data_IF_443507498977
#
_entry.id   IF_443507498977
#
_cell.length_a   1.000
_cell.length_b   1.000
_cell.length_c   1.000
_cell.angle_alpha   90.00
_cell.angle_beta   90.00
_cell.angle_gamma   90.00
#
_symmetry.space_group_name_H-M   'P 1'
#
loop_
_entity.id
_entity.type
_entity.pdbx_description
1 polymer ?
#
# COMPACT_ATOMS: atom_id res chain seq x y z
N UNK A 1 34.03 -0.73 30.31
CA UNK A 1 33.76 -2.02 29.14
C UNK A 1 32.67 -2.41 29.43
N UNK A 2 31.60 -2.67 28.52
CA UNK A 2 30.42 -3.52 28.63
C UNK A 2 29.14 -3.78 27.83
N UNK A 3 28.20 -4.12 27.90
CA UNK A 3 27.06 -4.06 27.52
C UNK A 3 26.37 -2.72 27.46
N UNK A 4 25.59 -2.07 26.73
CA UNK A 4 24.42 -1.19 27.28
C UNK A 4 24.92 0.35 27.02
N UNK A 5 25.11 1.49 27.71
CA UNK A 5 25.42 2.30 27.38
C UNK A 5 26.54 2.40 26.68
N UNK A 6 27.48 2.45 26.94
CA UNK A 6 28.91 2.11 25.70
C UNK A 6 28.93 1.55 24.55
N UNK A 7 28.03 1.24 24.10
CA UNK A 7 27.44 -0.11 22.59
C UNK A 7 26.45 0.99 22.27
N UNK A 8 25.78 1.61 22.95
CA UNK A 8 24.68 2.98 21.72
C UNK A 8 25.46 4.04 21.51
N UNK A 9 26.38 4.58 21.99
CA UNK A 9 27.40 5.86 21.85
C UNK A 9 27.94 5.53 20.26
N UNK A 10 28.29 4.35 20.21
CA UNK A 10 28.58 3.80 18.73
C UNK A 10 28.01 3.12 17.60
N UNK A 11 26.47 3.47 17.71
CA UNK A 11 25.78 3.18 16.58
C UNK A 11 25.73 3.77 15.47
N UNK A 12 26.63 4.45 14.85
CA UNK A 12 26.49 5.42 13.90
C UNK A 12 26.26 4.87 12.19
N UNK A 13 26.59 3.81 12.56
CA UNK A 13 26.67 2.72 10.95
C UNK A 13 24.98 2.58 10.57
N UNK A 14 24.95 2.43 9.49
CA UNK A 14 22.99 2.36 9.28
C UNK A 14 23.13 0.64 8.43
N UNK A 15 22.07 -0.08 8.91
CA UNK A 15 21.89 -1.20 8.50
C UNK A 15 20.71 -1.59 7.17
N UNK A 16 20.11 -0.64 7.31
CA UNK A 16 18.53 -0.65 7.34
C UNK A 16 18.04 0.59 6.57
N UNK A 17 17.58 0.91 5.33
CA UNK A 17 17.50 2.68 4.80
C UNK A 17 16.05 2.35 4.30
N UNK A 18 15.40 3.31 4.02
CA UNK A 18 14.35 3.18 3.52
C UNK A 18 14.60 2.49 2.09
N UNK A 19 12.94 1.69 2.05
CA UNK A 19 12.61 0.62 0.99
C UNK A 19 11.93 1.31 -0.14
N UNK A 20 12.40 1.46 -1.73
CA UNK A 20 11.51 2.22 -2.63
C UNK A 20 10.59 1.28 -2.28
N UNK A 21 10.07 0.46 -2.69
CA UNK A 21 8.82 -0.65 -2.93
C UNK A 21 7.50 -0.10 -2.25
N UNK A 22 8.33 -0.36 -0.75
CA UNK A 22 7.25 -0.18 0.39
C UNK A 22 7.14 0.52 1.52
N UNK A 23 8.23 1.76 1.17
CA UNK A 23 8.56 3.12 1.93
C UNK A 23 8.96 3.05 3.63
N UNK A 24 8.74 1.54 3.56
CA UNK A 24 9.43 1.02 5.11
C UNK A 24 10.80 1.46 5.26
N UNK A 25 11.29 1.68 6.69
CA UNK A 25 12.74 1.60 7.04
C UNK A 25 13.48 0.08 6.97
N UNK A 26 13.40 -0.53 6.22
CA UNK A 26 13.91 -2.15 5.98
C UNK A 26 14.48 -2.52 5.04
N UNK A 27 14.94 -1.52 4.20
CA UNK A 27 16.28 -2.65 3.00
C UNK A 27 17.57 -2.38 3.86
N UNK A 28 17.97 -3.75 4.10
CA UNK A 28 19.22 -4.06 4.14
C UNK A 28 20.34 -3.84 3.53
N UNK A 29 21.61 -2.43 3.67
CA UNK A 29 22.68 -1.81 2.48
C UNK A 29 23.11 -2.95 2.27
N UNK A 30 23.71 -3.97 2.52
CA UNK A 30 24.70 -4.54 2.70
C UNK A 30 23.86 -5.82 1.88
N UNK A 31 23.34 -6.34 1.67
CA UNK A 31 22.57 -7.23 1.40
C UNK A 31 21.69 -7.51 0.12
N UNK A 32 21.69 -5.92 0.17
CA UNK A 32 20.36 -5.56 -0.90
C UNK A 32 18.87 -5.96 -0.88
N UNK A 33 18.41 -6.13 0.08
CA UNK A 33 17.29 -7.11 0.14
C UNK A 33 16.58 -6.00 1.68
N UNK A 34 15.03 -6.05 1.24
CA UNK A 34 14.19 -5.53 1.93
C UNK A 34 13.60 -6.75 2.99
N UNK A 35 13.94 -6.69 4.17
CA UNK A 35 13.12 -7.50 4.92
C UNK A 35 11.63 -7.27 5.50
N UNK A 36 10.84 -6.29 4.63
CA UNK A 36 9.23 -6.29 4.94
C UNK A 36 8.97 -6.82 3.62
N UNK A 37 8.90 -6.57 2.83
CA UNK A 37 8.72 -6.55 1.24
C UNK A 37 9.58 -7.29 -0.09
N UNK A 38 10.89 -7.79 0.11
CA UNK A 38 11.88 -8.65 -0.12
C UNK A 38 12.35 -7.78 -0.98
N UNK A 39 12.08 -7.05 -1.87
CA UNK A 39 12.67 -5.78 -2.96
C UNK A 39 14.38 -6.26 -2.75
N UNK A 40 15.07 -6.48 -4.13
CA UNK A 40 14.40 -6.43 -5.24
C UNK A 40 13.66 -7.42 -5.74
N UNK A 41 13.48 -8.98 -5.09
CA UNK A 41 12.44 -10.08 -5.90
C UNK A 41 11.38 -9.67 -6.68
N UNK A 42 11.17 -10.39 -7.52
CA UNK A 42 9.86 -10.01 -8.09
C UNK A 42 8.20 -10.39 -7.45
N UNK A 43 8.56 -11.35 -6.51
CA UNK A 43 7.33 -11.57 -5.73
C UNK A 43 7.40 -10.54 -4.30
N UNK A 44 6.25 -9.97 -3.73
CA UNK A 44 5.75 -9.52 -2.58
C UNK A 44 6.20 -10.91 -1.37
N UNK A 45 6.82 -10.29 -0.20
CA UNK A 45 7.14 -11.32 0.72
C UNK A 45 5.55 -11.41 1.72
N UNK A 46 5.87 -12.72 1.78
CA UNK A 46 4.78 -13.33 2.53
C UNK A 46 4.58 -14.44 3.41
N UNK A 47 4.06 -13.79 4.74
CA UNK A 47 4.62 -15.33 5.42
C UNK A 47 2.68 -15.83 5.84
N UNK A 48 2.57 -16.91 6.35
CA UNK A 48 1.19 -17.11 6.43
C UNK A 48 0.78 -16.98 7.92
N UNK A 49 2.33 -17.59 8.57
CA UNK A 49 2.34 -17.27 9.96
C UNK A 49 2.36 -15.98 10.90
N UNK A 50 2.47 -14.91 9.66
CA UNK A 50 2.03 -13.37 10.38
C UNK A 50 0.59 -12.73 9.94
N UNK A 51 -0.56 -13.36 10.35
CA UNK A 51 -1.60 -12.61 9.77
C UNK A 51 -1.79 -11.15 10.27
N UNK A 52 -1.22 -10.43 10.87
CA UNK A 52 -1.11 -9.15 11.21
C UNK A 52 -0.32 -8.03 9.87
N UNK A 53 0.88 -8.86 9.40
CA UNK A 53 1.70 -8.25 8.51
C UNK A 53 0.79 -8.33 7.16
N UNK A 54 0.13 -9.71 6.97
CA UNK A 54 -0.82 -10.06 5.74
C UNK A 54 -1.69 -8.70 5.55
N UNK A 55 -2.45 -8.02 6.47
CA UNK A 55 -3.38 -7.52 7.21
C UNK A 55 -3.17 -6.15 6.77
N UNK A 56 -1.75 -5.30 7.05
CA UNK A 56 -1.33 -4.20 7.26
C UNK A 56 -0.78 -3.78 5.85
N UNK A 57 -1.14 -4.55 4.60
CA UNK A 57 -0.12 -4.68 3.37
C UNK A 57 -1.06 -4.85 2.18
N UNK A 58 -2.66 -5.84 3.03
CA UNK A 58 -3.09 -6.27 1.41
C UNK A 58 -4.23 -5.65 0.44
N UNK A 59 -4.22 -5.91 -0.39
CA UNK A 59 -5.81 -4.84 -1.30
C UNK A 59 -6.54 -4.54 -0.35
N UNK A 60 -6.60 -3.21 -0.31
CA UNK A 60 -7.96 -2.47 0.65
C UNK A 60 -7.12 -1.12 1.16
N UNK A 61 -6.18 -1.14 1.85
CA UNK A 61 -5.59 -0.48 2.81
C UNK A 61 -5.22 0.84 1.99
N UNK A 62 -4.95 0.99 0.82
CA UNK A 62 -4.00 1.42 -0.11
C UNK A 62 -5.49 2.57 -1.37
N UNK A 63 -4.59 3.34 -1.49
CA UNK A 63 -4.99 4.79 -2.80
C UNK A 63 -6.56 3.89 -3.61
N UNK A 64 -6.46 2.24 -4.14
CA UNK A 64 -7.18 1.89 -5.02
C UNK A 64 -7.73 2.69 -6.22
N UNK A 65 -6.39 3.18 -6.70
CA UNK A 65 -7.20 4.27 -7.88
C UNK A 65 -8.40 3.29 -9.17
N UNK A 66 -7.65 2.10 -9.71
CA UNK A 66 -8.61 1.61 -10.61
C UNK A 66 -9.42 0.68 -10.10
N UNK A 67 -9.46 0.08 -8.69
CA UNK A 67 -9.90 -1.05 -7.86
C UNK A 67 -11.62 -0.47 -7.28
N UNK A 68 -11.45 0.50 -7.17
CA UNK A 68 -12.28 1.38 -6.70
C UNK A 68 -13.66 1.79 -7.41
N UNK A 69 -13.12 1.97 -8.57
CA UNK A 69 -14.06 2.44 -9.70
C UNK A 69 -14.31 1.04 -10.58
N UNK A 70 -14.02 -0.12 -10.77
CA UNK A 70 -14.17 -1.34 -10.88
C UNK A 70 -15.40 -1.53 -10.37
N UNK A 71 -15.94 -2.09 -8.94
CA UNK A 71 -16.88 -2.34 -8.42
C UNK A 71 -18.37 -1.56 -9.08
N UNK A 72 -17.68 -0.01 -9.29
CA UNK A 72 -18.84 1.04 -9.79
C UNK A 72 -18.96 0.85 -11.63
N UNK A 73 -18.17 0.49 -12.46
CA UNK A 73 -18.67 -0.13 -13.56
C UNK A 73 -19.47 -1.01 -13.72
N UNK A 74 -18.95 -2.00 -12.90
CA UNK A 74 -19.33 -3.34 -12.49
C UNK A 74 -20.86 -3.14 -12.68
N UNK A 75 -21.65 -2.36 -11.67
CA UNK A 75 -22.88 -2.22 -11.37
C UNK A 75 -23.52 -1.67 -12.73
N UNK A 76 -23.21 -1.39 -13.94
CA UNK A 76 -23.54 -0.90 -14.72
C UNK A 76 -23.29 -1.83 -16.08
N UNK A 77 -22.85 -2.99 -15.66
CA UNK A 77 -22.06 -3.99 -16.56
C UNK A 77 -21.04 -3.45 -17.27
N UNK A 78 -19.78 -2.82 -17.02
CA UNK A 78 -18.96 -1.73 -18.00
C UNK A 78 -19.24 -0.96 -19.25
N UNK A 79 -20.62 -0.19 -19.14
CA UNK A 79 -21.06 0.97 -20.09
C UNK A 79 -19.88 1.66 -20.20
N UNK A 80 -19.86 1.70 -21.76
CA UNK A 80 -18.98 2.61 -22.06
C UNK A 80 -19.45 3.73 -23.44
N UNK A 81 -19.03 4.81 -23.84
CA UNK A 81 -19.81 5.41 -24.56
C UNK A 81 -20.73 6.22 -25.19
N UNK A 82 -21.46 5.44 -23.49
CA UNK A 82 -23.03 6.42 -23.57
C UNK A 82 -22.86 8.19 -22.78
N UNK A 83 -23.26 8.86 -23.37
CA UNK A 83 -23.84 10.01 -22.79
C UNK A 83 -24.66 10.29 -21.75
N UNK A 84 -25.09 10.80 -20.17
CA UNK A 84 -25.83 10.90 -19.50
C UNK A 84 -26.98 11.77 -20.17
N UNK A 85 -27.72 11.40 -20.49
CA UNK A 85 -28.79 12.03 -20.51
C UNK A 85 -29.86 13.60 -19.95
N UNK A 86 -29.52 14.34 -20.20
CA UNK A 86 -29.71 15.48 -19.85
C UNK A 86 -31.24 15.27 -18.75
N UNK A 87 -30.73 16.00 -17.30
CA UNK A 87 -31.28 16.23 -16.59
C UNK A 87 -32.27 17.19 -16.25
N UNK A 88 -33.96 16.48 -16.37
CA UNK A 88 -35.09 17.41 -16.53
C UNK A 88 -35.22 17.48 -15.26
N UNK A 89 -35.50 19.25 -15.27
CA UNK A 89 -35.63 20.26 -13.98
C UNK A 89 -37.51 19.61 -13.67
N UNK A 90 -37.13 19.25 -12.73
CA UNK A 90 -38.55 19.16 -12.06
C UNK A 90 -38.92 20.62 -11.32
N UNK A 91 -39.77 20.37 -12.08
CA UNK A 91 -41.00 22.16 -11.21
C UNK A 91 -40.52 21.93 -9.20
N UNK A 92 -40.20 22.57 -8.40
CA UNK A 92 -40.16 22.79 -7.47
C UNK A 92 -41.61 22.08 -6.79
N UNK A 93 -41.38 21.26 -6.53
CA UNK A 93 -43.05 20.86 -5.89
C UNK A 93 -43.34 22.19 -4.50
N UNK A 94 -44.60 22.71 -5.26
CA UNK A 94 -45.51 23.17 -4.34
C UNK A 94 -45.92 22.88 -3.14
N UNK A 95 -46.13 23.37 -1.83
CA UNK A 95 -46.74 22.53 -0.77
C UNK A 95 -48.27 22.39 -0.99
#
# INVERSE_FOLDING_TARGET
>A
MGKGTGSFGKRRNKTHTLCVRCGRRSFHLQKSRCSACAYPAARKRTYNWSVKAIRRKTTGTGRMRYLRHVPRRFKTNFREGTEAAPRKKVAAASA
#
